data_IF_834205568404
#
_entry.id   IF_834205568404
#
_cell.length_a   1.000
_cell.length_b   1.000
_cell.length_c   1.000
_cell.angle_alpha   90.00
_cell.angle_beta   90.00
_cell.angle_gamma   90.00
#
_symmetry.space_group_name_H-M   'P 1'
#
loop_
_entity.id
_entity.type
_entity.pdbx_description
1 polymer ?
#
# COMPACT_ATOMS: atom_id res chain seq x y z
N UNK A 1 -5.24 -21.88 26.11
CA UNK A 1 -5.93 -21.26 25.59
C UNK A 1 -6.66 -23.00 25.21
N UNK A 2 -7.82 -23.15 26.22
CA UNK A 2 -8.52 -24.48 26.71
C UNK A 2 -10.47 -24.34 25.84
N UNK A 3 -10.63 -22.99 25.26
CA UNK A 3 -11.86 -23.04 25.13
C UNK A 3 -12.54 -22.48 24.25
N UNK A 4 -11.76 -22.21 23.29
CA UNK A 4 -12.04 -22.08 21.81
C UNK A 4 -12.58 -23.82 20.92
N UNK A 5 -12.19 -24.95 21.05
CA UNK A 5 -13.17 -25.62 21.14
C UNK A 5 -14.01 -26.15 21.53
N UNK A 6 -14.37 -26.02 22.49
CA UNK A 6 -15.89 -26.30 23.37
C UNK A 6 -17.29 -24.83 22.30
N UNK A 7 -17.12 -24.17 21.43
CA UNK A 7 -18.08 -23.07 20.81
C UNK A 7 -18.40 -24.02 19.33
N UNK A 8 -19.63 -23.44 19.12
CA UNK A 8 -19.71 -23.84 17.84
C UNK A 8 -19.35 -23.78 16.55
N UNK A 9 -19.04 -24.28 15.44
CA UNK A 9 -18.18 -24.47 14.43
C UNK A 9 -18.14 -22.94 14.00
N UNK A 10 -18.94 -22.29 14.02
CA UNK A 10 -19.19 -21.01 13.22
C UNK A 10 -18.74 -19.49 14.30
N UNK A 11 -18.90 -19.85 15.51
CA UNK A 11 -18.39 -19.04 16.43
C UNK A 11 -16.78 -19.07 15.99
N UNK A 12 -16.00 -20.81 16.27
CA UNK A 12 -14.93 -20.73 15.76
C UNK A 12 -14.30 -20.15 14.56
N UNK A 13 -15.10 -19.79 13.70
CA UNK A 13 -14.69 -19.96 12.33
C UNK A 13 -14.74 -18.15 12.76
N UNK A 14 -15.54 -17.29 12.99
CA UNK A 14 -15.48 -15.99 13.77
C UNK A 14 -14.05 -15.78 14.51
N UNK A 15 -14.29 -16.18 15.29
CA UNK A 15 -13.02 -16.19 16.08
C UNK A 15 -11.25 -16.12 15.66
N UNK A 16 -11.47 -17.12 14.59
CA UNK A 16 -9.77 -17.38 13.92
C UNK A 16 -10.06 -16.11 12.86
N UNK A 17 -11.18 -15.91 12.31
CA UNK A 17 -11.06 -14.64 11.38
C UNK A 17 -10.65 -12.97 12.16
N UNK A 18 -10.45 -13.12 13.47
CA UNK A 18 -10.38 -11.62 13.82
C UNK A 18 -8.87 -11.38 13.86
N UNK A 19 -8.24 -12.76 14.13
CA UNK A 19 -6.17 -12.47 13.68
C UNK A 19 -5.79 -12.02 12.38
N UNK A 20 -6.54 -12.53 11.88
CA UNK A 20 -6.30 -12.37 10.22
C UNK A 20 -7.06 -10.75 9.55
N UNK A 21 -7.75 -10.66 10.01
CA UNK A 21 -7.98 -9.19 9.59
C UNK A 21 -7.10 -8.17 10.21
N UNK A 22 -6.40 -7.85 11.21
CA UNK A 22 -5.44 -7.17 11.72
C UNK A 22 -4.23 -7.33 10.71
N UNK A 23 -3.64 -8.49 10.21
CA UNK A 23 -2.74 -9.20 9.49
C UNK A 23 -3.20 -8.36 8.39
N UNK A 24 -4.31 -8.64 7.31
CA UNK A 24 -4.71 -8.58 6.18
C UNK A 24 -4.62 -7.09 6.10
N UNK A 25 -5.14 -6.29 6.63
CA UNK A 25 -5.29 -4.28 6.75
C UNK A 25 -3.72 -4.00 6.99
N UNK A 26 -2.99 -4.47 7.57
CA UNK A 26 -1.61 -4.09 7.78
C UNK A 26 -0.69 -4.42 6.64
N UNK A 27 -1.25 -5.61 6.04
CA UNK A 27 0.13 -5.81 4.53
C UNK A 27 -0.86 -5.11 3.38
N UNK A 28 -2.21 -4.71 3.05
CA UNK A 28 -2.63 -4.10 2.19
C UNK A 28 -2.87 -2.68 2.60
N UNK A 29 -2.14 -2.05 3.56
CA UNK A 29 -1.87 -1.14 4.09
C UNK A 29 -0.48 -0.37 3.52
N UNK A 30 0.63 -1.90 4.34
CA UNK A 30 2.19 -1.91 3.58
C UNK A 30 2.21 -1.69 2.47
N UNK A 31 1.22 -2.73 1.23
CA UNK A 31 1.53 -2.46 -0.38
C UNK A 31 1.11 -1.36 -0.70
N UNK A 32 0.30 -0.45 -0.30
CA UNK A 32 -0.21 0.74 -0.67
C UNK A 32 0.76 1.92 -0.16
N UNK A 33 1.15 1.66 0.82
CA UNK A 33 2.11 2.66 1.40
C UNK A 33 3.36 2.37 0.16
N UNK A 34 3.92 1.25 0.02
CA UNK A 34 5.25 1.01 -0.36
C UNK A 34 5.00 1.44 -2.17
N UNK A 35 3.46 1.15 -2.83
CA UNK A 35 3.44 1.23 -4.14
C UNK A 35 3.57 3.04 -4.04
N UNK A 36 2.80 3.84 -3.48
CA UNK A 36 2.98 5.27 -3.18
C UNK A 36 4.57 6.04 -3.30
N UNK A 37 5.24 5.34 -2.25
CA UNK A 37 6.33 5.88 -2.09
C UNK A 37 7.29 5.48 -3.03
N UNK A 38 7.12 4.07 -3.48
CA UNK A 38 8.03 4.10 -4.89
C UNK A 38 7.50 4.93 -6.34
N UNK A 39 6.50 5.26 -6.63
CA UNK A 39 5.99 5.98 -7.29
C UNK A 39 6.60 7.71 -7.50
N UNK A 40 6.78 7.87 -6.33
CA UNK A 40 7.17 9.19 -5.74
C UNK A 40 8.96 8.90 -6.18
N UNK A 41 9.71 7.81 -5.03
CA UNK A 41 11.20 7.96 -5.31
C UNK A 41 11.37 7.59 -7.10
N UNK A 42 10.58 6.95 -7.78
CA UNK A 42 10.88 7.07 -9.31
C UNK A 42 10.92 8.25 -10.30
N UNK A 43 10.09 9.11 -9.91
CA UNK A 43 9.36 10.32 -10.33
C UNK A 43 10.68 11.41 -9.55
N UNK A 44 11.33 11.15 -8.50
CA UNK A 44 12.37 11.92 -8.20
C UNK A 44 13.74 11.58 -9.11
N UNK A 45 14.33 10.11 -8.84
CA UNK A 45 15.29 9.78 -9.88
C UNK A 45 14.79 10.22 -11.21
N UNK A 46 13.69 10.15 -11.78
CA UNK A 46 13.58 10.86 -13.19
C UNK A 46 13.34 12.24 -13.64
N UNK A 47 13.14 13.05 -12.27
CA UNK A 47 13.76 14.34 -11.98
C UNK A 47 15.26 14.79 -11.99
N UNK A 48 15.92 13.91 -11.44
CA UNK A 48 17.34 13.89 -11.45
C UNK A 48 17.72 13.71 -12.53
N UNK A 49 17.50 12.99 -13.93
CA UNK A 49 17.90 12.71 -14.65
C UNK A 49 17.61 13.70 -15.31
N UNK A 50 16.93 14.95 -15.35
CA UNK A 50 16.33 16.16 -15.97
C UNK A 50 15.31 15.62 -16.72
N UNK A 51 14.91 14.29 -16.89
CA UNK A 51 13.60 14.03 -17.84
C UNK A 51 12.50 14.98 -18.10
N UNK A 52 12.01 15.03 -18.81
CA UNK A 52 10.89 15.83 -19.19
C UNK A 52 9.37 15.77 -18.33
N UNK A 53 9.04 16.54 -17.47
CA UNK A 53 7.67 16.96 -16.63
C UNK A 53 6.45 15.75 -17.36
N UNK A 54 6.25 16.08 -18.27
CA UNK A 54 5.24 15.43 -19.74
C UNK A 54 5.46 13.71 -19.21
N UNK A 55 7.13 13.08 -19.88
CA UNK A 55 6.88 11.94 -19.92
C UNK A 55 6.94 11.20 -18.44
N UNK A 56 7.56 11.77 -17.31
CA UNK A 56 7.40 11.43 -16.37
C UNK A 56 5.83 11.36 -15.54
N UNK A 57 4.84 12.27 -16.00
CA UNK A 57 3.81 12.27 -15.56
C UNK A 57 3.23 11.06 -16.21
N UNK A 58 3.16 10.56 -17.62
CA UNK A 58 2.98 9.42 -18.22
C UNK A 58 3.54 8.19 -17.66
N UNK A 59 4.59 7.84 -17.61
CA UNK A 59 5.22 7.23 -16.74
C UNK A 59 4.60 6.87 -15.04
N UNK A 60 4.61 7.72 -14.70
CA UNK A 60 4.32 7.27 -13.18
C UNK A 60 2.98 7.07 -12.58
N UNK A 61 2.09 8.03 -13.43
CA UNK A 61 0.35 8.75 -13.95
C UNK A 61 0.55 9.46 -12.62
N UNK A 62 1.13 10.63 -12.29
CA UNK A 62 1.79 11.89 -11.33
C UNK A 62 0.96 12.60 -12.17
N UNK A 63 0.38 13.42 -11.40
CA UNK A 63 -0.11 15.13 -11.87
C UNK A 63 1.32 15.33 -12.42
N UNK A 64 1.29 16.85 -13.28
CA UNK A 64 2.46 17.66 -13.36
C UNK A 64 2.19 18.35 -12.09
N UNK A 65 1.58 18.79 -11.25
CA UNK A 65 1.96 19.72 -10.11
C UNK A 65 2.18 18.26 -8.77
N UNK A 66 1.95 17.40 -8.62
CA UNK A 66 2.60 16.40 -8.02
C UNK A 66 4.32 16.16 -8.36
N UNK A 67 4.43 16.36 -9.40
CA UNK A 67 5.65 16.45 -9.97
C UNK A 67 6.57 17.71 -9.35
N UNK A 68 6.21 18.99 -9.43
CA UNK A 68 6.63 20.22 -8.65
C UNK A 68 6.47 20.00 -7.32
N UNK A 69 5.54 19.65 -6.81
CA UNK A 69 5.82 19.40 -5.44
C UNK A 69 7.19 18.53 -4.89
N UNK A 70 7.09 17.32 -5.56
CA UNK A 70 8.22 16.86 -5.41
C UNK A 70 9.58 17.41 -5.70
N UNK A 71 9.85 18.56 -6.28
CA UNK A 71 11.59 18.86 -6.67
C UNK A 71 11.41 20.30 -5.63
#
# INVERSE_FOLDING_TARGET
MKEVHALPKDEREQVIKWPNSFYDRGLKKGKTEGKIEARKEMALRMLQKKIDLHTIAELTGLSIEELIKLK
#
